data_IF_084765744182
#
_entry.id   IF_084765744182
#
_cell.length_a   1.000
_cell.length_b   1.000
_cell.length_c   1.000
_cell.angle_alpha   90.00
_cell.angle_beta   90.00
_cell.angle_gamma   90.00
#
_symmetry.space_group_name_H-M   'P 1'
#
loop_
_entity.id
_entity.type
_entity.pdbx_description
1 polymer ?
#
# COMPACT_ATOMS: atom_id res chain seq x y z
N UNK A 1 -1.91 -0.90 -22.08
CA UNK A 1 -1.53 -2.26 -22.67
C UNK A 1 -1.41 -2.55 -24.47
N UNK A 2 -1.93 -2.08 -25.37
CA UNK A 2 -1.81 -1.90 -26.79
C UNK A 2 -0.74 -1.64 -27.28
N UNK A 3 -0.16 -0.24 -26.87
CA UNK A 3 1.05 0.59 -27.56
C UNK A 3 2.47 -0.10 -26.65
N UNK A 4 2.45 -0.84 -25.05
CA UNK A 4 3.29 -1.42 -24.51
C UNK A 4 3.33 -2.83 -25.24
N UNK A 5 2.35 -4.14 -26.08
CA UNK A 5 2.77 -4.80 -26.71
C UNK A 5 3.05 -4.43 -28.14
N UNK A 6 2.82 -3.37 -28.79
CA UNK A 6 3.12 -3.10 -30.12
C UNK A 6 4.48 -2.80 -30.59
N UNK A 7 5.19 -2.35 -29.49
CA UNK A 7 6.53 -1.89 -29.26
C UNK A 7 7.40 -3.39 -28.66
N UNK A 8 7.15 -3.70 -27.04
CA UNK A 8 7.66 -4.80 -26.72
C UNK A 8 7.56 -6.37 -27.25
N UNK A 9 6.50 -6.99 -27.88
CA UNK A 9 6.14 -7.89 -28.32
C UNK A 9 6.63 -7.98 -29.96
N UNK A 10 8.07 -8.78 -29.90
CA UNK A 10 8.73 -8.86 -30.97
C UNK A 10 8.61 -10.32 -31.47
N UNK A 11 9.29 -11.07 -32.59
CA UNK A 11 9.24 -11.99 -33.32
C UNK A 11 10.67 -12.88 -32.21
N UNK A 12 10.43 -14.32 -32.35
CA UNK A 12 11.30 -14.80 -31.82
C UNK A 12 13.36 -14.06 -32.60
N UNK A 13 13.78 -13.96 -31.11
CA UNK A 13 15.59 -13.78 -32.61
C UNK A 13 15.73 -12.14 -32.29
N UNK A 14 14.35 -11.08 -32.55
CA UNK A 14 14.49 -10.09 -32.66
C UNK A 14 14.61 -9.23 -31.28
N UNK A 15 15.12 -8.57 -30.75
CA UNK A 15 15.26 -7.15 -29.77
C UNK A 15 14.56 -6.42 -30.07
N UNK A 16 12.99 -5.65 -28.66
CA UNK A 16 12.47 -5.31 -28.78
C UNK A 16 13.35 -3.42 -28.72
N UNK A 17 12.22 -2.43 -29.31
CA UNK A 17 12.91 -1.30 -29.04
C UNK A 17 12.74 -1.06 -27.61
N UNK A 18 13.60 0.11 -26.93
CA UNK A 18 13.45 0.53 -25.95
C UNK A 18 12.11 1.36 -25.54
N UNK A 19 11.35 1.21 -24.23
CA UNK A 19 10.04 1.26 -24.21
C UNK A 19 10.27 1.79 -22.72
N UNK A 20 9.49 2.59 -22.01
CA UNK A 20 9.30 2.97 -20.52
C UNK A 20 7.82 1.48 -20.64
N UNK A 21 8.27 0.95 -19.59
CA UNK A 21 7.21 0.16 -19.03
C UNK A 21 6.92 -0.12 -17.21
N UNK A 22 5.38 0.67 -17.62
CA UNK A 22 5.10 0.58 -15.72
C UNK A 22 4.89 -1.17 -15.41
N UNK A 23 5.75 -1.65 -14.62
CA UNK A 23 5.99 -2.88 -14.15
C UNK A 23 5.56 -2.91 -12.89
N UNK A 24 5.43 -4.70 -11.99
CA UNK A 24 5.13 -4.66 -10.69
C UNK A 24 5.48 -6.10 -10.64
N UNK A 25 6.22 -6.10 -9.92
CA UNK A 25 6.57 -7.62 -9.56
C UNK A 25 6.11 -8.48 -8.43
N UNK A 26 6.10 -9.81 -8.64
CA UNK A 26 5.18 -10.35 -7.93
C UNK A 26 5.51 -10.24 -6.20
N UNK A 27 4.63 -10.54 -6.01
CA UNK A 27 4.45 -9.90 -4.23
C UNK A 27 5.75 -10.74 -3.59
N UNK A 28 6.50 -10.35 -2.42
CA UNK A 28 7.31 -10.67 -1.66
C UNK A 28 7.29 -11.98 -0.98
N UNK A 29 7.92 -13.25 -1.32
CA UNK A 29 7.62 -14.59 -0.58
C UNK A 29 7.67 -14.78 0.85
N UNK A 30 8.40 -14.07 0.88
CA UNK A 30 8.60 -13.80 2.88
C UNK A 30 7.60 -13.32 3.59
N UNK A 31 6.95 -12.61 3.23
CA UNK A 31 5.64 -11.32 3.54
C UNK A 31 4.59 -12.37 2.97
N UNK A 32 4.15 -13.27 1.75
CA UNK A 32 3.55 -14.19 1.72
C UNK A 32 2.97 -15.09 2.46
N UNK A 33 4.32 -16.06 2.89
CA UNK A 33 4.38 -16.59 3.90
C UNK A 33 3.60 -16.27 5.19
N UNK A 34 4.40 -15.33 5.79
CA UNK A 34 3.56 -14.49 6.73
C UNK A 34 1.92 -14.15 6.61
N UNK A 35 1.59 -14.02 5.44
CA UNK A 35 0.23 -13.66 4.86
C UNK A 35 -0.35 -14.88 5.44
N UNK A 36 0.43 -16.00 4.98
CA UNK A 36 -0.24 -17.74 4.70
C UNK A 36 -0.81 -18.19 6.44
N UNK A 37 0.52 -17.95 7.00
CA UNK A 37 0.32 -18.41 8.49
C UNK A 37 -0.74 -17.16 9.15
N UNK A 38 -0.86 -15.95 8.79
CA UNK A 38 -2.09 -14.88 9.49
C UNK A 38 -3.37 -15.53 9.41
N UNK A 39 -3.82 -15.52 8.35
CA UNK A 39 -4.74 -16.42 7.35
C UNK A 39 -5.30 -17.56 8.09
N UNK A 40 -4.44 -17.98 8.07
CA UNK A 40 -4.96 -19.54 8.92
C UNK A 40 -5.63 -19.67 10.26
N UNK A 41 -5.09 -18.54 11.24
CA UNK A 41 -5.39 -17.98 12.23
C UNK A 41 -6.84 -18.02 12.00
N UNK A 42 -7.62 -17.41 10.80
CA UNK A 42 -9.13 -17.28 10.99
C UNK A 42 -9.86 -18.44 10.11
N UNK A 43 -8.73 -19.80 9.63
CA UNK A 43 -9.59 -20.67 8.86
C UNK A 43 -9.14 -20.83 7.60
N UNK A 44 -8.50 -19.85 6.97
CA UNK A 44 -8.48 -19.33 5.64
C UNK A 44 -7.35 -20.00 4.99
N UNK A 45 -7.07 -21.26 4.02
CA UNK A 45 -6.11 -22.10 3.44
C UNK A 45 -5.11 -21.41 2.42
N UNK A 46 -4.49 -20.22 1.87
CA UNK A 46 -4.60 -19.77 1.27
C UNK A 46 -2.78 -20.38 0.31
N UNK A 47 -3.20 -20.63 -1.03
CA UNK A 47 -1.87 -21.51 -1.48
C UNK A 47 -0.86 -19.77 -1.90
N UNK A 48 0.60 -19.95 -1.32
CA UNK A 48 1.72 -18.90 -1.81
C UNK A 48 2.67 -19.13 -3.25
N UNK A 49 2.69 -20.59 -3.14
CA UNK A 49 3.56 -20.76 -4.35
C UNK A 49 2.57 -20.83 -5.37
N UNK A 50 3.57 -21.21 -6.99
CA UNK A 50 2.81 -21.51 -8.24
C UNK A 50 2.94 -20.75 -8.84
N UNK A 51 2.32 -20.28 -10.28
CA UNK A 51 3.14 -19.20 -10.92
C UNK A 51 2.42 -18.08 -11.01
N UNK A 52 2.72 -17.10 -11.26
CA UNK A 52 2.13 -15.36 -11.39
C UNK A 52 0.64 -15.56 -11.37
N UNK A 53 0.05 -16.10 -12.23
CA UNK A 53 -1.74 -16.23 -12.10
C UNK A 53 -1.97 -17.16 -11.07
N UNK A 54 -1.48 -18.05 -10.76
CA UNK A 54 -1.78 -18.74 -9.17
C UNK A 54 -2.31 -17.86 -8.42
N UNK A 55 -1.17 -17.65 -7.60
CA UNK A 55 -0.86 -16.32 -6.63
C UNK A 55 -1.85 -15.87 -6.37
N UNK A 56 -2.11 -14.90 -7.74
CA UNK A 56 -3.33 -13.77 -7.85
C UNK A 56 -4.43 -14.55 -7.86
N UNK A 57 -4.86 -15.47 -8.63
CA UNK A 57 -6.12 -16.43 -8.37
C UNK A 57 -6.70 -16.46 -6.50
N UNK A 58 -5.45 -16.94 -6.14
CA UNK A 58 -5.78 -17.13 -4.34
C UNK A 58 -5.21 -16.23 -3.88
N UNK A 59 -5.66 -15.11 -3.83
CA UNK A 59 -5.10 -13.78 -3.72
C UNK A 59 -6.40 -13.00 -3.26
N UNK A 60 -6.82 -13.17 -4.74
CA UNK A 60 -8.31 -12.80 -5.12
C UNK A 60 -9.50 -13.53 -4.17
N UNK A 61 -9.26 -14.79 -4.58
CA UNK A 61 -10.24 -15.65 -4.00
C UNK A 61 -10.42 -15.62 -2.28
N UNK A 62 -9.06 -15.04 -1.23
CA UNK A 62 -8.66 -14.50 -0.25
C UNK A 62 -9.53 -13.60 0.34
N UNK A 63 -8.97 -12.76 -0.79
CA UNK A 63 -10.54 -11.41 -0.62
C UNK A 63 -11.92 -11.53 -0.69
N UNK A 64 -12.25 -12.46 -1.79
CA UNK A 64 -13.77 -12.61 -1.42
C UNK A 64 -13.98 -13.39 -0.25
N UNK A 65 -13.35 -14.58 -0.24
CA UNK A 65 -13.51 -15.82 1.09
C UNK A 65 -13.70 -14.77 2.06
N UNK A 66 -13.28 -13.26 2.58
CA UNK A 66 -13.39 -12.55 3.91
C UNK A 66 -13.99 -11.72 3.77
N UNK A 67 -14.71 -11.33 2.61
CA UNK A 67 -15.51 -9.70 2.14
C UNK A 67 -16.57 -9.97 3.01
N UNK A 68 -17.12 -8.25 3.56
CA UNK A 68 -18.12 -8.61 4.65
C UNK A 68 -17.78 -9.01 6.47
N UNK A 69 -16.71 -9.62 6.62
CA UNK A 69 -16.30 -10.18 7.58
C UNK A 69 -15.55 -9.07 8.16
N UNK A 70 -15.18 -9.81 9.88
CA UNK A 70 -14.93 -8.75 10.80
C UNK A 70 -12.98 -8.40 10.33
N UNK A 71 -12.38 -9.75 9.78
CA UNK A 71 -11.24 -10.13 9.54
C UNK A 71 -10.75 -9.14 8.36
N UNK A 72 -11.74 -8.92 8.09
CA UNK A 72 -11.64 -8.65 6.08
C UNK A 72 -10.47 -7.43 6.03
N UNK A 73 -10.88 -6.21 6.81
CA UNK A 73 -9.69 -5.15 6.80
C UNK A 73 -8.52 -5.55 7.12
N UNK A 74 -8.20 -6.34 7.99
CA UNK A 74 -6.61 -6.78 8.56
C UNK A 74 -6.64 -7.56 7.50
N UNK A 75 -6.94 -8.50 6.92
CA UNK A 75 -6.40 -9.87 6.17
C UNK A 75 -6.09 -8.89 4.71
N UNK A 76 -6.95 -7.45 4.24
CA UNK A 76 -6.57 -6.68 3.21
C UNK A 76 -4.96 -5.56 3.50
N UNK A 77 -4.90 -5.49 4.67
CA UNK A 77 -3.94 -5.00 5.36
C UNK A 77 -2.42 -5.91 5.03
N UNK A 78 -2.60 -6.62 5.87
CA UNK A 78 -1.16 -7.64 5.90
C UNK A 78 -1.03 -7.95 4.09
N UNK A 79 -2.57 -8.84 3.20
CA UNK A 79 -1.91 -9.13 2.21
C UNK A 79 -1.57 -7.38 1.51
N UNK A 80 -1.83 -6.12 1.55
CA UNK A 80 -0.94 -5.18 0.40
C UNK A 80 0.28 -5.10 0.76
N UNK A 81 1.09 -5.19 1.94
CA UNK A 81 1.93 -5.22 2.53
C UNK A 81 3.71 -6.06 1.98
N UNK A 82 2.38 -7.57 1.64
CA UNK A 82 3.60 -8.27 0.64
C UNK A 82 3.23 -8.12 -0.47
N UNK A 83 2.48 -6.92 -1.14
CA UNK A 83 2.64 -6.46 -2.51
C UNK A 83 3.78 -5.93 -2.75
N UNK A 84 4.70 -5.89 -3.92
CA UNK A 84 5.59 -5.10 -4.37
C UNK A 84 5.25 -3.55 -4.92
N UNK A 85 5.39 -2.43 -4.95
CA UNK A 85 5.60 -0.96 -5.67
C UNK A 85 5.96 -1.51 -6.78
N UNK A 86 4.53 -1.06 -8.01
CA UNK A 86 5.17 -0.72 -9.14
C UNK A 86 5.82 0.34 -9.33
N UNK A 87 7.03 0.32 -10.82
CA UNK A 87 7.73 1.39 -10.58
C UNK A 87 7.86 1.65 -12.57
N UNK A 88 8.53 2.51 -12.62
CA UNK A 88 9.12 2.10 -14.17
C UNK A 88 10.39 1.96 -14.08
N UNK A 89 10.51 1.12 -15.47
CA UNK A 89 11.69 0.56 -15.67
C UNK A 89 11.39 0.23 -17.55
N UNK A 90 12.65 -0.05 -18.68
CA UNK A 90 12.22 -0.23 -19.70
C UNK A 90 13.01 -1.98 -20.04
N UNK A 91 12.75 -2.62 -18.54
CA UNK A 91 13.15 -4.25 -18.68
C UNK A 91 11.66 -4.36 -18.26
N UNK A 92 10.87 -4.62 -19.14
CA UNK A 92 9.33 -5.55 -19.19
C UNK A 92 9.40 -7.37 -18.03
N UNK A 93 8.41 -7.00 -17.21
CA UNK A 93 8.71 -8.07 -16.09
C UNK A 93 7.34 -8.31 -15.87
N UNK A 94 6.16 -7.85 -16.59
CA UNK A 94 4.96 -7.65 -16.45
C UNK A 94 4.30 -6.70 -15.40
N UNK A 95 2.90 -6.54 -15.43
CA UNK A 95 2.63 -5.96 -14.04
C UNK A 95 1.45 -7.44 -13.21
N UNK A 96 1.91 -7.38 -12.25
CA UNK A 96 1.20 -8.32 -11.15
C UNK A 96 -0.05 -8.14 -10.70
N UNK A 97 -0.16 -7.05 -10.48
CA UNK A 97 -1.62 -6.49 -9.94
C UNK A 97 -2.36 -6.34 -10.84
N UNK A 98 -2.33 -6.01 -12.04
CA UNK A 98 -3.09 -6.22 -13.20
C UNK A 98 -3.08 -7.27 -14.12
N UNK A 99 -2.52 -8.22 -13.79
CA UNK A 99 -2.08 -9.11 -14.59
C UNK A 99 -1.75 -8.98 -16.49
N UNK A 100 -1.38 -7.96 -16.58
CA UNK A 100 -0.42 -7.75 -18.06
C UNK A 100 1.02 -8.03 -18.39
N UNK A 101 0.99 -8.77 -19.27
CA UNK A 101 2.70 -9.30 -19.16
C UNK A 101 3.23 -7.99 -20.06
N UNK A 102 2.75 -7.00 -20.83
CA UNK A 102 2.75 -5.40 -21.25
C UNK A 102 1.75 -4.73 -21.07
N UNK A 103 2.53 -3.33 -20.06
CA UNK A 103 1.80 -2.62 -19.54
C UNK A 103 2.70 -1.43 -19.59
N UNK A 104 2.24 -0.06 -19.65
CA UNK A 104 3.20 1.03 -19.62
C UNK A 104 1.48 2.50 -19.62
N UNK A 105 2.13 3.16 -19.11
CA UNK A 105 1.35 4.77 -19.10
C UNK A 105 1.43 4.94 -20.20
N UNK A 106 0.16 5.67 -20.86
CA UNK A 106 0.05 6.64 -22.00
C UNK A 106 -0.65 7.66 -21.72
N UNK A 107 -1.83 7.40 -21.17
CA UNK A 107 -3.38 8.43 -21.21
C UNK A 107 -2.95 9.91 -20.75
N UNK A 108 -1.78 10.22 -20.12
CA UNK A 108 -2.06 11.31 -18.72
C UNK A 108 -0.28 11.68 -19.18
N UNK A 109 -0.28 12.09 -20.28
CA UNK A 109 0.82 13.01 -20.69
C UNK A 109 1.37 14.54 -20.46
N UNK A 110 0.30 14.86 -19.38
CA UNK A 110 0.36 16.31 -18.92
C UNK A 110 0.84 16.35 -17.50
N UNK A 111 0.85 14.96 -16.56
CA UNK A 111 0.91 15.02 -15.50
C UNK A 111 2.15 13.88 -15.31
N UNK A 112 2.58 12.97 -16.23
CA UNK A 112 3.49 12.25 -15.49
C UNK A 112 3.97 12.06 -17.21
N UNK A 113 5.78 12.21 -16.75
CA UNK A 113 6.51 12.25 -17.69
C UNK A 113 6.86 11.19 -18.63
N UNK A 114 6.52 9.54 -17.81
CA UNK A 114 6.93 8.55 -18.70
C UNK A 114 5.71 8.37 -19.69
N UNK A 115 4.50 8.41 -20.06
CA UNK A 115 3.61 9.16 -20.90
C UNK A 115 3.98 9.64 -22.12
N UNK A 116 4.95 11.04 -21.84
CA UNK A 116 5.18 11.80 -22.67
C UNK A 116 6.52 10.73 -23.65
N UNK A 117 7.50 10.42 -22.41
CA UNK A 117 8.31 9.45 -23.22
C UNK A 117 7.76 8.33 -24.05
N UNK A 118 7.22 7.60 -23.60
CA UNK A 118 6.50 6.70 -24.20
C UNK A 118 5.68 7.29 -25.99
N UNK A 119 5.20 8.53 -25.56
CA UNK A 119 4.24 9.45 -27.69
C UNK A 119 5.49 9.63 -27.95
N UNK A 120 6.92 9.84 -27.26
CA UNK A 120 8.03 10.70 -28.13
C UNK A 120 8.28 9.03 -28.66
N UNK A 121 8.79 9.02 -27.69
CA UNK A 121 9.45 6.64 -28.53
C UNK A 121 8.61 6.16 -29.53
N UNK A 122 7.18 6.22 -29.79
CA UNK A 122 6.33 5.50 -30.38
C UNK A 122 6.01 6.10 -31.62
N UNK A 123 5.86 7.74 -31.56
CA UNK A 123 5.95 8.49 -32.99
C UNK A 123 7.27 8.60 -33.68
N UNK A 124 8.46 8.37 -33.00
CA UNK A 124 9.88 7.53 -33.31
C UNK A 124 9.90 6.81 -34.21
N UNK A 125 8.99 5.61 -33.54
CA UNK A 125 9.24 4.47 -33.93
C UNK A 125 8.35 4.32 -35.40
N UNK A 126 7.46 4.43 -35.13
CA UNK A 126 6.22 4.78 -36.49
C UNK A 126 7.05 5.48 -37.58
N UNK A 127 7.97 6.24 -37.61
CA UNK A 127 8.60 6.89 -38.57
C UNK A 127 9.90 6.11 -38.92
N UNK A 128 9.97 4.87 -38.37
CA UNK A 128 11.25 3.71 -38.99
C UNK A 128 12.56 4.16 -37.74
N UNK A 129 12.49 5.31 -36.91
CA UNK A 129 13.58 5.28 -36.18
C UNK A 129 14.05 4.33 -34.98
N UNK A 130 15.62 4.28 -35.30
CA UNK A 130 16.25 3.46 -34.83
C UNK A 130 15.72 3.43 -32.81
N UNK A 131 15.97 2.71 -31.86
CA UNK A 131 15.96 2.26 -30.88
C UNK A 131 16.69 3.28 -30.31
N UNK A 132 15.90 3.51 -28.86
CA UNK A 132 16.61 4.99 -28.09
C UNK A 132 17.57 4.46 -27.06
N UNK A 133 18.42 5.20 -26.38
CA UNK A 133 19.59 4.74 -25.27
C UNK A 133 18.91 4.04 -24.22
N UNK A 134 19.27 2.58 -23.79
CA UNK A 134 18.56 1.95 -23.12
C UNK A 134 18.91 2.63 -21.40
N UNK A 135 20.23 2.84 -21.45
CA UNK A 135 20.86 3.24 -20.17
C UNK A 135 20.02 4.71 -19.74
N UNK A 136 20.29 5.80 -20.69
CA UNK A 136 19.49 6.87 -20.61
C UNK A 136 18.18 6.55 -20.50
N UNK A 137 17.14 6.08 -21.09
CA UNK A 137 16.01 5.82 -20.18
C UNK A 137 15.67 4.98 -19.49
N UNK A 138 16.81 4.09 -19.00
CA UNK A 138 16.60 3.69 -17.51
C UNK A 138 16.21 4.21 -16.12
N UNK A 139 17.73 5.28 -16.68
CA UNK A 139 17.85 6.59 -15.44
C UNK A 139 16.59 7.33 -15.15
N UNK A 140 16.00 7.21 -16.82
CA UNK A 140 14.90 8.65 -16.40
C UNK A 140 13.61 7.67 -16.10
N UNK A 141 13.70 6.60 -15.82
CA UNK A 141 12.81 5.54 -15.46
C UNK A 141 12.70 5.60 -13.75
N UNK A 142 14.23 5.28 -13.79
CA UNK A 142 14.20 5.43 -12.09
C UNK A 142 14.06 6.61 -11.46
N UNK A 143 14.67 7.69 -11.77
CA UNK A 143 14.24 9.21 -11.41
C UNK A 143 12.63 9.07 -11.58
N UNK A 144 11.90 9.35 -12.52
CA UNK A 144 10.24 9.28 -12.39
C UNK A 144 9.35 8.03 -11.07
N UNK A 145 10.41 7.29 -11.33
CA UNK A 145 9.77 6.14 -10.22
C UNK A 145 9.81 6.96 -8.83
N UNK A 146 11.17 7.68 -8.25
CA UNK A 146 11.51 8.14 -7.46
C UNK A 146 10.76 9.32 -6.49
N UNK A 147 10.25 10.26 -7.81
CA UNK A 147 9.91 11.33 -8.00
C UNK A 147 8.39 11.47 -7.85
N UNK A 148 7.94 10.05 -8.08
CA UNK A 148 6.24 9.95 -8.04
C UNK A 148 6.14 9.06 -6.14
N UNK A 149 7.43 8.71 -5.81
CA UNK A 149 6.66 8.22 -4.55
C UNK A 149 7.09 9.69 -3.61
N UNK A 150 8.09 10.56 -4.08
CA UNK A 150 8.56 12.13 -3.36
C UNK A 150 6.83 12.95 -3.56
N UNK A 151 6.47 12.65 -4.39
CA UNK A 151 5.08 13.59 -4.94
C UNK A 151 3.88 12.81 -4.05
N UNK A 152 3.65 11.42 -3.82
CA UNK A 152 3.13 10.14 -3.06
C UNK A 152 3.30 10.82 -1.54
N UNK A 153 4.28 10.89 -0.75
CA UNK A 153 4.45 11.16 0.40
C UNK A 153 4.22 12.40 0.52
N UNK A 154 4.40 13.68 -0.08
CA UNK A 154 4.00 14.94 -0.02
C UNK A 154 2.46 15.15 -0.22
N UNK A 155 1.78 14.37 -0.81
CA UNK A 155 0.23 14.20 -0.38
C UNK A 155 0.03 13.85 0.66
N UNK A 156 0.48 13.05 0.94
CA UNK A 156 0.61 12.34 2.77
C UNK A 156 0.64 13.03 3.34
N UNK A 157 1.74 13.66 4.00
CA UNK A 157 1.97 14.48 4.46
C UNK A 157 1.21 16.31 4.54
N UNK A 158 0.83 16.29 3.17
CA UNK A 158 -0.23 17.78 3.39
C UNK A 158 -1.83 17.00 4.14
N UNK A 159 -2.60 15.95 3.42
CA UNK A 159 -3.81 15.80 3.90
C UNK A 159 -3.57 15.32 5.51
N UNK A 160 -2.14 14.65 6.06
CA UNK A 160 -2.33 14.29 7.72
C UNK A 160 -2.23 15.86 8.09
N UNK A 161 -1.00 16.51 8.06
CA UNK A 161 -1.30 18.09 7.97
C UNK A 161 -2.88 18.71 8.34
N UNK A 162 -3.49 18.71 7.67
CA UNK A 162 -5.21 19.56 7.17
C UNK A 162 -6.01 18.63 7.88
N UNK A 163 -5.61 17.13 8.51
CA UNK A 163 -6.28 16.48 9.08
C UNK A 163 -6.08 17.01 10.94
N UNK A 164 -4.56 17.11 11.07
CA UNK A 164 -4.36 17.58 12.34
C UNK A 164 -4.86 19.34 13.03
N UNK A 165 -5.09 20.15 11.88
CA UNK A 165 -5.65 21.32 11.84
C UNK A 165 -7.09 21.58 11.91
N UNK A 166 -7.71 20.18 11.18
CA UNK A 166 -8.93 20.00 11.37
C UNK A 166 -9.54 19.96 12.81
N UNK A 167 -8.42 18.59 13.50
CA UNK A 167 -8.82 18.38 14.73
C UNK A 167 -8.31 19.37 15.42
N UNK A 168 -7.57 20.31 15.53
CA UNK A 168 -7.55 20.95 16.61
C UNK A 168 -8.49 21.75 17.40
N UNK A 169 -9.47 22.20 16.82
CA UNK A 169 -10.67 22.72 17.25
C UNK A 169 -11.97 22.03 18.11
N UNK A 170 -11.24 20.35 18.29
CA UNK A 170 -12.14 19.28 18.05
C UNK A 170 -11.47 18.77 19.36
N UNK A 171 -10.79 19.13 20.30
CA UNK A 171 -9.54 19.09 21.40
C UNK A 171 -10.79 18.33 22.77
N UNK A 172 -10.33 17.52 23.28
CA UNK A 172 -11.88 16.91 24.02
C UNK A 172 -13.14 16.14 23.46
N UNK A 173 -13.18 16.53 22.32
CA UNK A 173 -14.29 15.82 21.73
C UNK A 173 -14.24 14.19 21.78
N UNK A 174 -14.97 13.54 21.98
CA UNK A 174 -15.45 12.24 21.80
C UNK A 174 -16.00 11.57 20.64
N UNK A 175 -15.25 10.34 19.79
CA UNK A 175 -15.50 10.21 18.82
C UNK A 175 -15.65 8.32 18.80
N UNK A 176 -16.26 7.56 17.90
CA UNK A 176 -16.39 6.19 17.55
C UNK A 176 -15.41 6.10 16.49
N UNK A 177 -14.63 5.10 16.92
CA UNK A 177 -13.60 4.77 16.18
C UNK A 177 -13.33 3.14 15.73
N UNK A 178 -11.81 2.85 14.90
CA UNK A 178 -11.61 1.47 14.78
C UNK A 178 -10.07 1.20 14.57
N UNK A 179 -9.82 0.18 15.32
CA UNK A 179 -8.09 0.27 15.62
C UNK A 179 -7.27 0.32 14.08
N UNK A 180 -6.93 1.22 13.73
CA UNK A 180 -5.98 1.02 12.27
C UNK A 180 -4.36 0.26 12.49
N UNK A 181 -3.90 0.48 13.42
CA UNK A 181 -2.68 0.19 14.22
C UNK A 181 -2.07 -0.01 15.03
N UNK A 182 -1.32 -1.34 15.54
CA UNK A 182 -1.14 -1.78 16.78
C UNK A 182 0.59 -1.36 16.53
N UNK A 183 1.47 -1.02 17.43
CA UNK A 183 2.88 -0.88 17.56
C UNK A 183 3.30 -1.01 18.96
N UNK A 184 4.76 -1.54 19.40
CA UNK A 184 5.16 -1.22 20.59
C UNK A 184 4.69 -0.01 21.13
N UNK A 185 4.47 1.41 20.58
CA UNK A 185 4.42 2.30 21.08
C UNK A 185 2.84 2.82 21.44
N UNK A 186 1.64 2.43 21.10
CA UNK A 186 0.94 2.34 21.27
C UNK A 186 -0.31 1.53 20.06
N UNK A 187 -1.50 2.17 20.27
CA UNK A 187 -3.01 2.20 19.51
C UNK A 187 -3.00 3.24 18.26
N UNK A 188 -2.79 2.66 17.11
CA UNK A 188 -3.32 3.62 16.51
C UNK A 188 -5.08 3.41 16.04
N UNK A 189 -5.65 4.66 16.17
CA UNK A 189 -7.06 4.78 16.00
C UNK A 189 -7.60 6.08 14.89
N UNK A 190 -8.56 5.52 13.76
CA UNK A 190 -8.83 6.00 12.98
C UNK A 190 -10.49 6.36 13.39
N UNK A 191 -10.63 7.38 13.12
CA UNK A 191 -12.44 7.73 13.39
C UNK A 191 -13.42 7.70 12.23
N UNK A 192 -14.45 6.99 12.77
CA UNK A 192 -15.34 6.37 11.71
C UNK A 192 -16.17 7.34 10.50
N UNK A 193 -16.36 8.95 11.44
CA UNK A 193 -16.60 9.80 11.03
C UNK A 193 -16.09 10.40 9.86
N UNK A 194 -14.46 10.81 9.85
CA UNK A 194 -13.74 12.07 9.43
C UNK A 194 -12.60 11.19 8.87
N UNK A 195 -11.86 9.98 9.04
CA UNK A 195 -11.07 9.29 8.93
C UNK A 195 -10.21 9.85 9.17
N UNK A 196 -9.65 10.75 10.39
CA UNK A 196 -8.51 10.90 10.83
C UNK A 196 -7.84 10.32 11.61
N UNK A 197 -6.48 9.81 11.49
CA UNK A 197 -5.89 8.60 12.39
C UNK A 197 -5.49 9.41 13.56
N UNK A 198 -5.08 9.07 14.75
CA UNK A 198 -4.55 9.63 15.60
C UNK A 198 -3.89 8.47 16.64
N UNK A 199 -2.99 8.49 17.61
CA UNK A 199 -2.28 7.35 18.23
C UNK A 199 -2.82 7.74 19.65
N UNK A 200 -3.24 6.84 20.36
CA UNK A 200 -3.34 6.40 21.76
C UNK A 200 -2.22 6.10 22.38
N UNK A 201 -1.28 6.76 23.13
CA UNK A 201 -0.01 6.09 23.19
C UNK A 201 -0.21 5.02 24.97
N UNK A 202 1.07 4.05 24.71
CA UNK A 202 0.78 2.44 25.41
C UNK A 202 0.67 2.89 26.89
N UNK A 203 1.25 4.21 27.22
CA UNK A 203 1.64 4.76 28.60
C UNK A 203 -0.21 5.49 29.40
N UNK A 204 -0.45 5.50 28.15
CA UNK A 204 -2.30 6.40 28.65
C UNK A 204 -3.26 5.14 28.28
N UNK A 205 -2.70 3.47 28.55
CA UNK A 205 -3.56 2.88 28.59
C UNK A 205 -3.36 2.04 30.23
N UNK A 206 -4.31 2.93 31.05
CA UNK A 206 -4.39 2.94 32.12
C UNK A 206 -4.54 1.58 33.50
N UNK A 207 -5.69 1.01 32.40
CA UNK A 207 -6.26 -0.66 32.82
C UNK A 207 -5.63 -1.81 32.86
N UNK A 208 -4.13 -1.50 32.36
CA UNK A 208 -3.42 -2.97 32.26
C UNK A 208 -1.99 -2.74 31.61
N UNK A 209 -1.08 -3.78 32.31
CA UNK A 209 -0.11 -3.60 31.46
C UNK A 209 -0.19 -4.62 30.18
N UNK A 210 0.74 -3.85 28.88
CA UNK A 210 0.02 -4.31 27.55
C UNK A 210 1.23 -4.37 27.19
N UNK A 211 1.60 -6.10 26.44
CA UNK A 211 2.39 -6.49 25.64
C UNK A 211 2.38 -6.80 24.09
N UNK A 212 2.84 -6.43 23.35
CA UNK A 212 3.06 -6.42 22.16
C UNK A 212 3.36 -7.63 21.48
N UNK A 213 2.55 -8.59 21.20
CA UNK A 213 2.64 -9.72 19.68
C UNK A 213 2.57 -8.96 18.30
N UNK A 214 3.63 -8.99 17.85
CA UNK A 214 4.15 -8.42 16.68
C UNK A 214 3.72 -9.45 15.53
N UNK A 215 3.62 -10.82 15.94
CA UNK A 215 3.68 -11.72 14.85
C UNK A 215 1.98 -11.60 14.88
N UNK A 216 1.34 -10.91 15.60
CA UNK A 216 -0.78 -11.21 15.88
C UNK A 216 -1.18 -10.09 15.77
N UNK A 217 -0.21 -9.03 15.81
CA UNK A 217 -0.44 -7.06 15.68
C UNK A 217 -1.54 -7.11 16.75
N UNK A 218 -1.42 -7.82 17.66
CA UNK A 218 -2.18 -7.56 19.20
C UNK A 218 -1.64 -6.66 20.28
N UNK A 219 -1.97 -6.43 20.98
CA UNK A 219 -1.58 -5.92 22.60
C UNK A 219 -2.53 -6.80 23.14
N UNK A 220 -1.90 -7.53 24.38
CA UNK A 220 -2.37 -8.22 25.45
C UNK A 220 -1.79 -7.81 26.73
N UNK A 221 -3.11 -7.76 27.41
CA UNK A 221 -3.63 -7.05 29.06
C UNK A 221 -1.92 -8.47 29.87
N UNK A 222 -1.44 -8.35 30.84
CA UNK A 222 -1.78 -9.18 31.95
C UNK A 222 -1.88 -9.37 32.78
N UNK A 223 -2.86 -8.55 33.11
CA UNK A 223 -3.90 -8.96 34.48
C UNK A 223 -4.90 -8.93 33.95
N UNK A 224 -5.51 -8.48 33.03
CA UNK A 224 -7.01 -8.46 32.59
C UNK A 224 -7.01 -9.47 31.26
N UNK A 225 -6.05 -10.01 31.12
CA UNK A 225 -6.31 -10.80 29.63
C UNK A 225 -6.83 -9.71 28.58
N UNK A 226 -7.24 -8.58 28.48
CA UNK A 226 -8.06 -7.74 27.49
C UNK A 226 -6.97 -7.91 26.30
N UNK A 227 -7.36 -7.43 25.06
CA UNK A 227 -7.08 -7.89 24.36
C UNK A 227 -7.47 -6.85 22.97
N UNK A 228 -6.52 -5.53 22.40
CA UNK A 228 -6.73 -5.24 21.09
C UNK A 228 -6.41 -5.42 19.85
N UNK A 229 -7.13 -5.28 18.78
CA UNK A 229 -6.61 -6.34 17.58
C UNK A 229 -6.93 -4.94 16.80
N UNK A 230 -6.72 -5.38 15.60
CA UNK A 230 -6.48 -4.56 14.25
C UNK A 230 -8.39 -4.72 13.90
N UNK A 231 -9.30 -3.47 13.97
CA UNK A 231 -10.13 -3.38 13.44
C UNK A 231 -11.28 -3.42 14.56
N UNK A 232 -10.94 -3.79 15.92
CA UNK A 232 -11.59 -3.03 16.79
C UNK A 232 -12.54 -2.03 16.69
N UNK A 233 -13.12 -1.45 17.36
CA UNK A 233 -14.27 -0.79 17.55
C UNK A 233 -14.17 -0.53 18.81
N UNK A 234 -13.42 1.03 19.15
CA UNK A 234 -13.12 1.79 20.51
C UNK A 234 -13.74 3.59 20.21
N UNK A 235 -13.89 3.93 21.65
CA UNK A 235 -14.00 4.93 21.73
C UNK A 235 -12.98 5.88 22.21
N UNK A 236 -12.44 6.65 21.55
CA UNK A 236 -11.25 7.94 21.71
C UNK A 236 -11.73 9.55 22.20
N UNK A 237 -10.92 9.99 22.81
CA UNK A 237 -11.22 11.29 22.67
C UNK A 237 -9.95 11.62 22.57
N UNK A 238 -10.09 12.95 21.39
CA UNK A 238 -9.16 13.88 21.02
C UNK A 238 -8.27 14.64 22.62
N UNK A 239 -7.36 14.19 22.88
CA UNK A 239 -6.53 14.63 23.90
C UNK A 239 -5.42 15.83 23.38
N UNK A 240 -4.72 16.12 22.07
CA UNK A 240 -3.93 16.61 21.73
C UNK A 240 -3.81 16.71 20.04
N UNK A 241 -3.54 18.11 19.36
CA UNK A 241 -3.51 18.03 18.25
C UNK A 241 -2.01 18.53 18.37
N UNK A 242 -1.23 18.17 17.45
CA UNK A 242 0.11 18.82 17.16
C UNK A 242 0.60 19.33 15.67
N UNK A 243 0.20 20.27 15.47
CA UNK A 243 0.46 20.66 13.62
C UNK A 243 2.20 21.03 13.46
N UNK A 244 3.14 20.94 14.22
CA UNK A 244 4.32 20.56 13.93
C UNK A 244 5.13 19.40 13.49
N UNK A 245 4.63 18.80 14.10
CA UNK A 245 4.95 17.01 14.28
C UNK A 245 3.74 16.52 13.27
N UNK A 246 2.44 16.80 13.60
CA UNK A 246 1.16 16.77 12.58
C UNK A 246 0.95 15.32 13.06
N UNK A 247 0.72 15.38 14.14
CA UNK A 247 0.07 13.98 15.26
C UNK A 247 -0.78 14.64 15.97
N UNK A 248 -1.50 13.63 15.94
CA UNK A 248 -2.96 13.60 17.03
C UNK A 248 -2.88 12.62 18.10
N UNK A 249 -2.81 13.00 19.39
CA UNK A 249 -2.83 12.37 20.55
C UNK A 249 -4.48 11.83 20.69
N UNK A 250 -4.77 10.83 20.87
CA UNK A 250 -6.20 10.46 21.53
C UNK A 250 -5.74 9.73 23.05
N UNK A 251 -6.96 9.68 23.72
CA UNK A 251 -6.93 8.69 25.14
C UNK A 251 -8.26 7.83 24.96
N UNK A 252 -8.43 6.77 25.45
CA UNK A 252 -9.57 6.09 25.70
C UNK A 252 -10.74 6.70 25.99
N UNK A 253 -12.28 6.70 25.74
CA UNK A 253 -13.15 7.10 26.27
C UNK A 253 -14.04 5.85 26.85
N UNK A 254 -14.64 6.26 28.04
CA UNK A 254 -15.64 5.00 28.36
C UNK A 254 -16.90 4.64 27.50
#
# INVERSE_FOLDING_TARGET
>A
RTVAESVGRVPKGKKAKVLPYRIHDNPDPQKLETLREFTAKFGYKVKTAGTKGAIARNLNKLMDDCEGKREQKLIQSVALRAMMKAKYSIHNIGHFGLAFDYYTHFTSPIRRYPDTMVHRLLTRYQQGGRSANAKHYEDLCEHCSDMEQVAQNAERESIKYKMVEFMGDKIGEIYDAHISGITSYGIYAEIDENHCEGMVPMRDLDDDYYDFDEKNFVLRGRRHHHKYQLGDAIRIQVAKANLEKRQLDFTLAE
#
